data_IF_318688175090
#
_entry.id   IF_318688175090
#
_cell.length_a   1.000
_cell.length_b   1.000
_cell.length_c   1.000
_cell.angle_alpha   90.00
_cell.angle_beta   90.00
_cell.angle_gamma   90.00
#
_symmetry.space_group_name_H-M   'P 1'
#
loop_
_entity.id
_entity.type
_entity.pdbx_description
1 polymer ?
#
# COMPACT_ATOMS: atom_id res chain seq x y z
N UNK A 1 -2.53 -9.98 -7.14
CA UNK A 1 -1.88 -10.35 -6.34
C UNK A 1 -1.07 -9.91 -5.93
N UNK A 2 -0.70 -9.51 -4.41
CA UNK A 2 0.57 -9.12 -3.80
C UNK A 2 0.80 -9.79 -2.27
N UNK A 3 1.95 -10.44 -1.97
CA UNK A 3 2.17 -10.83 -1.02
C UNK A 3 3.79 -10.54 -0.47
N UNK A 4 3.49 -10.36 0.39
CA UNK A 4 4.55 -10.21 1.31
C UNK A 4 6.09 -11.01 2.04
N UNK A 5 7.43 -11.41 1.87
CA UNK A 5 7.77 -12.06 3.13
C UNK A 5 7.82 -13.32 2.70
N UNK A 6 8.74 -14.43 3.57
CA UNK A 6 8.85 -15.41 2.59
C UNK A 6 9.93 -15.85 1.81
N UNK A 7 10.84 -14.98 1.47
CA UNK A 7 11.67 -15.12 0.40
C UNK A 7 13.33 -14.52 0.76
N UNK A 8 13.76 -14.27 2.40
CA UNK A 8 14.76 -14.56 2.96
C UNK A 8 15.47 -16.23 2.77
N UNK A 9 16.54 -16.55 3.21
CA UNK A 9 17.59 -17.42 3.62
C UNK A 9 16.96 -18.76 4.13
N UNK A 10 15.88 -18.47 5.40
CA UNK A 10 15.72 -19.38 5.98
C UNK A 10 14.53 -20.52 5.63
N UNK A 11 14.65 -21.82 6.61
CA UNK A 11 14.00 -22.90 6.17
C UNK A 11 13.01 -22.34 5.86
N UNK A 12 11.88 -21.56 6.79
CA UNK A 12 10.51 -21.27 6.58
C UNK A 12 10.45 -20.25 5.83
N UNK A 13 11.31 -19.42 4.95
CA UNK A 13 11.26 -18.94 3.74
C UNK A 13 11.26 -19.87 2.46
N UNK A 14 9.63 -20.00 2.56
CA UNK A 14 9.28 -21.00 1.19
C UNK A 14 8.35 -20.46 0.27
N UNK A 15 7.77 -19.07 -0.25
CA UNK A 15 7.05 -18.44 -0.55
C UNK A 15 7.46 -18.48 -2.32
N UNK A 16 8.70 -18.21 -2.42
CA UNK A 16 9.27 -18.57 -3.99
C UNK A 16 8.60 -19.88 -4.23
N UNK A 17 8.98 -21.21 -3.52
CA UNK A 17 8.72 -22.52 -4.28
C UNK A 17 7.12 -22.78 -4.11
N UNK A 18 6.27 -22.30 -2.70
CA UNK A 18 5.20 -22.16 -2.97
C UNK A 18 4.50 -21.34 -4.36
N UNK A 19 4.75 -20.64 -4.85
CA UNK A 19 4.31 -19.77 -6.03
C UNK A 19 4.82 -20.64 -7.25
N UNK A 20 6.01 -21.19 -7.02
CA UNK A 20 6.22 -22.29 -8.61
C UNK A 20 5.25 -22.90 -8.38
N UNK A 21 5.00 -24.15 -7.68
CA UNK A 21 4.23 -24.86 -7.32
C UNK A 21 2.64 -24.28 -7.57
N UNK A 22 2.02 -23.00 -6.99
CA UNK A 22 0.88 -22.62 -7.55
C UNK A 22 0.52 -22.55 -9.13
N UNK A 23 1.43 -22.12 -10.12
CA UNK A 23 1.83 -22.09 -11.28
C UNK A 23 2.11 -22.61 -12.25
N UNK A 24 2.28 -24.35 -11.34
CA UNK A 24 2.96 -25.80 -11.90
C UNK A 24 3.89 -25.37 -12.76
N UNK A 25 4.98 -24.42 -12.42
CA UNK A 25 6.30 -24.20 -13.14
C UNK A 25 7.73 -24.57 -11.92
N UNK A 26 8.33 -25.26 -12.86
CA UNK A 26 9.64 -25.32 -11.69
C UNK A 26 10.46 -23.92 -11.21
N UNK A 27 11.47 -24.16 -10.56
CA UNK A 27 12.12 -23.04 -9.91
C UNK A 27 13.47 -23.38 -9.57
N UNK A 28 14.42 -22.75 -10.38
CA UNK A 28 15.62 -22.48 -10.22
C UNK A 28 16.55 -21.18 -10.35
N UNK A 29 17.57 -21.18 -9.81
CA UNK A 29 18.67 -19.71 -9.64
C UNK A 29 18.16 -19.16 -10.51
N UNK A 30 17.90 -17.39 -10.61
CA UNK A 30 18.02 -16.73 -11.87
C UNK A 30 19.60 -16.15 -11.44
N UNK A 31 20.00 -16.53 -13.27
CA UNK A 31 21.75 -15.35 -13.06
C UNK A 31 21.52 -14.45 -12.56
N UNK A 32 20.86 -13.51 -12.93
CA UNK A 32 21.26 -12.55 -12.43
C UNK A 32 21.10 -11.69 -11.02
N UNK A 33 19.71 -12.73 -10.44
CA UNK A 33 19.73 -12.56 -8.98
C UNK A 33 20.90 -13.34 -8.20
N UNK A 34 21.07 -14.17 -8.95
CA UNK A 34 22.27 -14.65 -8.25
C UNK A 34 24.03 -14.03 -8.27
N UNK A 35 23.95 -13.19 -9.39
CA UNK A 35 24.96 -12.27 -9.85
C UNK A 35 25.26 -10.59 -8.65
N UNK A 36 23.64 -10.41 -8.85
CA UNK A 36 23.60 -9.72 -7.64
C UNK A 36 23.54 -9.58 -6.11
N UNK A 37 23.20 -11.06 -5.77
CA UNK A 37 23.68 -11.59 -4.82
C UNK A 37 25.11 -11.67 -4.10
N UNK A 38 25.87 -12.08 -5.46
CA UNK A 38 26.93 -12.22 -5.23
C UNK A 38 27.62 -11.33 -4.64
N UNK A 39 27.37 -10.04 -6.26
CA UNK A 39 28.01 -8.55 -5.78
C UNK A 39 28.28 -8.18 -4.59
N UNK A 40 26.89 -8.36 -3.68
CA UNK A 40 26.53 -8.11 -2.13
C UNK A 40 26.98 -8.29 -0.86
N UNK A 41 27.19 -9.81 -1.14
CA UNK A 41 27.66 -10.74 0.27
C UNK A 41 29.20 -10.90 -0.09
N UNK A 42 29.74 -10.89 0.77
CA UNK A 42 30.98 -11.49 1.10
C UNK A 42 31.35 -12.85 0.60
N UNK A 43 32.15 -13.36 -0.35
CA UNK A 43 32.63 -14.34 -0.90
C UNK A 43 32.33 -15.55 0.49
N UNK A 44 33.12 -15.98 1.67
CA UNK A 44 32.77 -16.10 2.66
C UNK A 44 31.57 -16.62 3.17
N UNK A 45 30.68 -15.45 3.26
CA UNK A 45 29.66 -15.49 3.00
C UNK A 45 27.96 -16.00 2.25
N UNK A 46 28.74 -16.13 1.26
CA UNK A 46 27.63 -16.28 0.10
C UNK A 46 27.51 -17.94 0.23
N UNK A 47 26.67 -18.74 1.17
CA UNK A 47 26.54 -20.11 1.10
C UNK A 47 25.12 -20.35 0.42
N UNK A 48 24.67 -21.73 0.53
CA UNK A 48 23.56 -22.07 -0.07
C UNK A 48 22.16 -21.62 0.16
N UNK A 49 22.24 -21.81 1.73
CA UNK A 49 21.09 -20.70 2.08
C UNK A 49 20.47 -19.21 1.76
N UNK A 50 22.13 -18.59 1.43
CA UNK A 50 22.03 -17.11 0.78
C UNK A 50 21.42 -17.22 -0.77
N UNK A 51 22.06 -18.12 -1.09
CA UNK A 51 21.78 -18.47 -2.87
C UNK A 51 20.37 -18.55 -3.13
N UNK A 52 19.88 -19.46 -2.23
CA UNK A 52 17.96 -19.71 -2.04
C UNK A 52 17.58 -18.59 -2.65
N UNK A 53 17.78 -17.49 -2.19
CA UNK A 53 17.09 -16.19 -2.06
C UNK A 53 17.15 -15.56 -3.95
N UNK A 54 18.01 -16.37 -4.20
CA UNK A 54 17.89 -15.86 -6.32
C UNK A 54 17.53 -16.88 -6.86
N UNK A 55 16.77 -18.07 -6.09
CA UNK A 55 15.62 -18.86 -6.82
C UNK A 55 14.42 -18.34 -7.19
N UNK A 56 14.18 -18.24 -8.65
CA UNK A 56 12.68 -17.64 -9.47
C UNK A 56 12.19 -18.40 -10.24
N UNK A 57 10.89 -18.55 -9.88
CA UNK A 57 9.99 -19.43 -10.86
C UNK A 57 10.09 -19.41 -12.41
N UNK A 58 10.20 -20.51 -12.77
CA UNK A 58 10.56 -20.18 -14.20
C UNK A 58 9.26 -19.20 -15.14
N UNK A 59 9.66 -18.38 -16.17
CA UNK A 59 8.53 -17.37 -16.78
C UNK A 59 8.64 -16.09 -15.57
N UNK A 60 8.68 -15.98 -14.23
CA UNK A 60 9.10 -14.88 -13.57
C UNK A 60 10.63 -13.89 -13.70
N UNK A 61 10.22 -12.66 -13.61
CA UNK A 61 10.71 -11.48 -13.67
C UNK A 61 11.40 -10.67 -12.41
N UNK A 62 12.49 -10.24 -12.17
CA UNK A 62 12.65 -9.79 -11.02
C UNK A 62 12.40 -8.67 -10.87
N UNK A 63 12.00 -8.69 -9.77
CA UNK A 63 11.20 -7.28 -9.26
C UNK A 63 12.24 -6.24 -8.23
N UNK A 64 13.02 -5.45 -8.50
CA UNK A 64 14.12 -4.58 -8.42
C UNK A 64 14.17 -3.98 -6.94
N UNK A 65 14.90 -3.72 -6.27
CA UNK A 65 14.81 -3.29 -4.84
C UNK A 65 16.14 -2.38 -5.17
N UNK A 66 15.70 -1.02 -4.51
CA UNK A 66 16.79 -0.01 -4.32
C UNK A 66 17.55 0.14 -2.93
N UNK A 67 16.94 -1.05 -1.73
CA UNK A 67 17.06 -0.46 -0.31
C UNK A 67 18.00 -1.69 -0.64
N UNK A 68 18.04 -3.38 -0.86
CA UNK A 68 18.49 -4.17 -0.71
C UNK A 68 19.22 -4.73 -2.34
N UNK A 69 19.73 -5.60 -2.21
CA UNK A 69 20.10 -6.68 -3.32
C UNK A 69 19.25 -7.44 -3.89
N UNK A 70 18.85 -8.32 -2.66
CA UNK A 70 17.88 -9.39 -2.83
C UNK A 70 16.10 -9.11 -3.51
N UNK A 71 16.17 -9.32 -4.54
CA UNK A 71 15.09 -9.61 -5.67
C UNK A 71 14.10 -9.95 -5.06
N UNK A 72 12.66 -9.63 -5.27
CA UNK A 72 11.60 -10.01 -5.17
C UNK A 72 10.95 -10.18 -6.45
N UNK A 73 9.97 -10.74 -6.89
CA UNK A 73 9.96 -11.18 -8.46
C UNK A 73 8.67 -11.28 -8.62
N UNK A 74 7.64 -11.45 -9.97
CA UNK A 74 6.64 -11.05 -10.68
C UNK A 74 6.98 -12.33 -11.51
N UNK A 75 5.92 -12.78 -11.18
CA UNK A 75 4.94 -14.00 -12.38
C UNK A 75 3.48 -13.88 -12.92
N UNK A 76 3.39 -13.81 -13.88
CA UNK A 76 1.82 -13.47 -13.99
C UNK A 76 1.55 -12.25 -13.22
N UNK A 77 0.53 -12.55 -12.66
CA UNK A 77 -0.68 -11.54 -11.72
C UNK A 77 0.02 -11.56 -10.59
N UNK A 78 1.11 -12.12 -9.95
CA UNK A 78 1.66 -12.48 -8.97
C UNK A 78 2.44 -12.03 -8.61
N UNK A 79 2.74 -10.77 -7.68
CA UNK A 79 3.91 -9.80 -7.36
C UNK A 79 4.59 -10.43 -5.85
N UNK A 80 5.39 -10.80 -5.85
CA UNK A 80 6.49 -11.48 -4.83
C UNK A 80 7.46 -10.46 -3.76
N UNK A 81 7.05 -9.78 -2.94
CA UNK A 81 8.12 -8.82 -2.35
C UNK A 81 8.80 -9.34 -1.00
N UNK A 82 9.64 -8.63 -0.67
CA UNK A 82 10.41 -8.54 0.78
C UNK A 82 9.40 -8.48 2.20
N UNK A 83 9.52 -9.20 3.38
CA UNK A 83 9.06 -9.23 4.13
C UNK A 83 9.58 -7.47 5.15
N UNK A 84 10.29 -7.21 4.99
CA UNK A 84 10.76 -6.30 5.93
C UNK A 84 10.46 -5.05 4.90
N UNK A 85 9.43 -4.12 5.94
CA UNK A 85 8.88 -3.17 5.80
C UNK A 85 9.19 -2.06 4.40
N UNK A 86 11.06 -1.46 5.04
CA UNK A 86 11.30 -0.57 4.07
C UNK A 86 11.90 -1.37 2.52
N UNK A 87 11.95 -2.61 2.59
CA UNK A 87 12.44 -3.18 1.46
C UNK A 87 11.35 -3.20 0.89
N UNK A 88 10.14 -3.32 1.13
CA UNK A 88 8.94 -4.08 0.16
C UNK A 88 8.42 -2.51 0.06
N UNK A 89 8.71 -2.08 0.35
CA UNK A 89 8.12 -0.26 -0.39
C UNK A 89 9.32 0.35 -1.76
N UNK A 90 10.43 -0.24 -1.02
CA UNK A 90 11.33 0.34 -2.19
C UNK A 90 10.94 -0.94 -3.37
N UNK A 91 10.79 -2.11 -3.70
CA UNK A 91 9.95 -3.22 -4.33
C UNK A 91 8.64 -2.49 -4.75
N UNK A 92 7.82 -2.32 -4.16
CA UNK A 92 6.44 -1.49 -4.68
C UNK A 92 6.86 -0.29 -5.57
N UNK A 93 7.56 0.13 -5.16
CA UNK A 93 7.96 1.53 -6.23
C UNK A 93 8.65 0.94 -7.50
N UNK A 94 9.28 0.10 -7.65
CA UNK A 94 9.41 -0.89 -9.05
C UNK A 94 8.49 -1.31 -9.88
N UNK A 95 7.01 -2.05 -8.99
CA UNK A 95 6.00 -2.72 -9.47
C UNK A 95 4.93 -1.64 -9.99
N UNK A 96 5.20 -0.33 -8.91
CA UNK A 96 4.00 0.26 -8.99
C UNK A 96 3.69 1.17 -10.55
N UNK A 97 4.77 1.47 -11.21
CA UNK A 97 4.55 1.41 -12.79
C UNK A 97 3.96 0.90 -13.95
N UNK A 98 3.98 -0.55 -13.35
CA UNK A 98 3.92 -1.70 -14.15
C UNK A 98 2.23 -2.12 -13.92
N UNK A 99 1.82 -1.38 -13.16
CA UNK A 99 0.37 -2.09 -12.43
C UNK A 99 -0.44 -1.32 -13.85
N UNK A 100 -1.55 -2.05 -14.02
CA UNK A 100 -2.71 -1.44 -14.93
C UNK A 100 -3.55 -0.41 -13.81
N UNK A 101 -3.66 1.33 -14.35
CA UNK A 101 -4.54 1.53 -13.54
C UNK A 101 -5.99 1.67 -13.76
N UNK A 102 -6.69 1.98 -12.65
CA UNK A 102 -8.37 1.80 -12.88
C UNK A 102 -8.40 3.01 -12.92
N UNK A 103 -9.79 3.75 -12.58
CA UNK A 103 -10.20 5.16 -12.23
C UNK A 103 -9.25 5.34 -10.93
N UNK A 104 -8.88 6.48 -10.93
CA UNK A 104 -8.17 7.27 -9.72
C UNK A 104 -9.34 8.06 -8.83
N UNK A 105 -8.79 7.20 -6.88
CA UNK A 105 -10.18 8.04 -6.11
C UNK A 105 -9.36 8.86 -5.67
N UNK A 106 -10.53 9.79 -5.83
CA UNK A 106 -10.06 10.99 -5.67
C UNK A 106 -10.97 11.47 -3.84
N UNK A 107 -9.90 12.25 -2.82
CA UNK A 107 -9.90 12.14 -1.93
C UNK A 107 -9.87 13.35 -1.23
N UNK A 108 -10.60 13.82 -0.17
CA UNK A 108 -10.47 15.19 0.61
C UNK A 108 -10.33 14.82 2.38
N UNK A 109 -10.08 15.68 2.88
CA UNK A 109 -9.49 15.55 4.18
C UNK A 109 -9.88 16.75 5.01
N UNK A 110 -10.94 17.11 5.61
CA UNK A 110 -11.48 17.86 6.38
C UNK A 110 -10.73 17.93 8.01
N UNK A 111 -9.63 18.38 8.61
CA UNK A 111 -9.96 18.75 9.83
C UNK A 111 -10.61 19.56 10.74
N UNK A 112 -11.77 18.83 11.70
CA UNK A 112 -12.65 19.54 12.31
C UNK A 112 -12.51 19.36 13.81
N UNK A 113 -12.24 20.68 14.62
CA UNK A 113 -11.74 20.55 16.33
C UNK A 113 -13.79 20.24 16.75
N UNK A 114 -13.93 19.02 16.49
CA UNK A 114 -15.36 19.02 16.93
C UNK A 114 -15.68 17.79 17.52
N UNK A 115 -16.42 17.24 18.45
CA UNK A 115 -16.61 15.50 18.69
C UNK A 115 -17.09 15.06 17.65
N UNK A 116 -16.77 13.82 17.40
CA UNK A 116 -17.86 13.00 16.33
C UNK A 116 -19.40 13.29 16.23
N UNK A 117 -19.80 12.99 17.45
CA UNK A 117 -21.10 12.77 17.99
C UNK A 117 -21.52 14.02 17.83
N UNK A 118 -21.09 15.26 17.69
CA UNK A 118 -21.48 16.44 17.36
C UNK A 118 -22.50 16.37 16.60
N UNK A 119 -21.38 16.04 15.21
CA UNK A 119 -21.83 16.21 13.88
C UNK A 119 -22.20 15.37 13.37
N UNK A 120 -22.09 13.41 14.02
CA UNK A 120 -22.95 12.31 13.35
C UNK A 120 -24.70 12.59 12.23
N UNK A 121 -25.23 13.00 12.80
CA UNK A 121 -26.70 12.99 12.19
C UNK A 121 -26.39 13.87 10.91
N UNK A 122 -25.43 15.21 10.79
CA UNK A 122 -25.58 15.60 9.82
C UNK A 122 -24.38 15.18 8.47
N UNK A 123 -23.38 14.14 9.14
CA UNK A 123 -22.78 13.18 8.23
C UNK A 123 -23.29 12.00 7.24
N UNK A 124 -24.54 11.68 8.27
CA UNK A 124 -25.27 10.73 7.92
C UNK A 124 -26.45 11.03 7.14
N UNK A 125 -26.61 12.48 7.32
CA UNK A 125 -27.51 12.89 6.06
C UNK A 125 -26.84 13.34 4.33
N UNK A 126 -25.57 13.48 4.61
CA UNK A 126 -24.57 13.84 3.67
C UNK A 126 -24.36 12.59 3.00
N UNK A 127 -24.08 11.54 4.20
CA UNK A 127 -23.92 10.17 3.09
C UNK A 127 -25.28 10.08 2.53
N UNK A 128 -26.72 10.09 2.48
CA UNK A 128 -27.48 9.61 2.13
C UNK A 128 -27.98 10.43 0.76
N UNK A 129 -27.58 11.39 1.37
CA UNK A 129 -27.78 12.31 -0.30
C UNK A 129 -26.63 12.32 -1.24
N UNK A 130 -25.43 11.31 -1.18
CA UNK A 130 -24.52 11.34 -2.00
C UNK A 130 -23.81 9.82 -1.52
N UNK A 131 -24.73 9.01 -2.17
CA UNK A 131 -24.45 7.41 -1.98
C UNK A 131 -23.04 7.25 -3.02
N UNK A 132 -22.44 7.85 -4.09
CA UNK A 132 -21.46 7.32 -4.56
C UNK A 132 -19.83 8.17 -4.36
N UNK A 133 -20.35 8.75 -2.88
CA UNK A 133 -18.43 9.20 -2.04
C UNK A 133 -19.11 8.93 -0.53
N UNK A 134 -17.91 7.93 -0.27
CA UNK A 134 -17.37 7.99 0.88
C UNK A 134 -17.53 8.62 1.74
N UNK A 135 -17.90 8.64 2.66
CA UNK A 135 -17.81 9.39 4.29
C UNK A 135 -17.19 8.71 5.62
N UNK A 136 -15.77 8.97 5.55
CA UNK A 136 -15.27 8.45 6.71
C UNK A 136 -15.13 9.36 7.85
N UNK A 137 -15.49 9.11 9.04
CA UNK A 137 -15.10 9.85 10.26
C UNK A 137 -13.76 9.34 11.21
N UNK A 138 -13.23 9.86 11.92
CA UNK A 138 -11.86 9.53 12.23
C UNK A 138 -11.31 10.40 13.28
N UNK A 139 -12.15 10.12 14.93
CA UNK A 139 -11.70 11.03 16.15
C UNK A 139 -10.19 11.03 16.51
N UNK A 140 -9.45 11.82 16.78
CA UNK A 140 -8.47 12.14 17.49
C UNK A 140 -8.12 12.87 18.81
N UNK A 141 -6.95 12.42 19.31
CA UNK A 141 -6.51 13.27 20.80
C UNK A 141 -5.44 13.52 20.91
N UNK A 142 -5.49 14.81 20.78
CA UNK A 142 -3.33 15.17 20.72
C UNK A 142 -3.06 15.84 22.13
N UNK A 143 -1.88 16.32 22.04
CA UNK A 143 -1.31 16.96 22.95
C UNK A 143 -2.16 18.78 22.86
N UNK A 144 -2.54 19.15 21.64
CA UNK A 144 -2.49 20.55 21.03
C UNK A 144 -4.44 19.92 21.04
N UNK A 145 -5.24 19.21 21.66
CA UNK A 145 -6.60 19.48 21.42
C UNK A 145 -7.10 18.44 21.27
N UNK A 146 -8.68 17.92 20.85
CA UNK A 146 -9.34 17.28 20.01
C UNK A 146 -10.14 17.28 19.22
N UNK A 147 -10.89 16.14 17.97
CA UNK A 147 -11.00 16.46 17.01
C UNK A 147 -11.60 15.25 16.08
N UNK A 148 -12.12 15.86 14.78
CA UNK A 148 -12.43 14.58 14.21
C UNK A 148 -11.63 14.71 13.01
N UNK A 149 -10.91 14.09 12.37
CA UNK A 149 -10.67 13.82 10.67
C UNK A 149 -11.61 13.41 9.43
N UNK A 150 -12.42 13.90 9.10
CA UNK A 150 -13.67 13.82 8.06
C UNK A 150 -12.78 13.52 6.35
N UNK A 151 -13.28 12.61 5.75
CA UNK A 151 -12.66 12.40 4.62
C UNK A 151 -14.25 12.17 3.98
N UNK A 152 -13.79 12.67 2.33
CA UNK A 152 -14.74 12.43 1.45
C UNK A 152 -14.00 11.66 0.64
N UNK A 153 -14.41 10.65 -0.02
CA UNK A 153 -13.86 9.85 -0.62
C UNK A 153 -14.75 8.99 -2.11
N UNK A 154 -14.43 9.35 -3.04
CA UNK A 154 -15.22 8.92 -4.68
C UNK A 154 -14.17 8.85 -5.64
N UNK A 155 -15.01 8.52 -6.95
CA UNK A 155 -14.19 8.58 -8.12
C UNK A 155 -14.70 9.50 -8.93
N UNK A 156 -15.68 10.10 -8.87
CA UNK A 156 -16.02 11.44 -9.48
C UNK A 156 -15.48 12.55 -8.41
N UNK A 157 -14.37 13.89 -8.87
CA UNK A 157 -14.04 15.06 -8.64
C UNK A 157 -14.75 15.95 -8.10
N UNK A 158 -15.66 16.06 -8.84
CA UNK A 158 -16.85 17.41 -8.59
C UNK A 158 -17.82 17.00 -7.61
N UNK A 159 -18.32 15.68 -7.38
CA UNK A 159 -18.76 14.76 -6.27
C UNK A 159 -18.06 14.98 -4.73
N UNK A 160 -17.04 14.51 -5.09
CA UNK A 160 -16.33 14.64 -3.90
C UNK A 160 -15.84 16.14 -3.07
N UNK A 161 -16.09 17.06 -3.85
CA UNK A 161 -15.97 18.57 -3.59
C UNK A 161 -17.34 18.80 -2.84
N UNK A 162 -18.20 18.42 -3.93
CA UNK A 162 -19.36 18.97 -3.16
C UNK A 162 -19.67 18.09 -1.51
N UNK A 163 -19.46 17.28 -1.41
CA UNK A 163 -19.21 16.18 -0.15
C UNK A 163 -18.67 16.87 0.81
N UNK A 164 -17.00 17.33 -0.02
CA UNK A 164 -16.48 18.09 1.23
C UNK A 164 -16.88 19.54 1.65
N UNK A 165 -17.41 20.50 0.74
CA UNK A 165 -18.03 21.90 1.07
C UNK A 165 -19.19 21.65 1.96
N UNK A 166 -20.16 20.50 1.89
CA UNK A 166 -21.22 20.16 2.23
C UNK A 166 -20.71 19.89 3.94
N UNK A 167 -19.80 18.93 4.19
CA UNK A 167 -19.09 18.70 5.64
C UNK A 167 -18.54 20.19 5.97
N UNK A 168 -17.72 21.12 5.49
CA UNK A 168 -17.38 22.00 6.19
C UNK A 168 -18.28 23.19 6.23
N UNK A 169 -19.48 23.48 6.06
CA UNK A 169 -20.79 23.70 5.88
C UNK A 169 -21.61 23.38 7.35
N UNK A 170 -21.39 22.06 7.60
CA UNK A 170 -21.32 21.26 8.85
C UNK A 170 -21.07 21.64 10.22
N UNK A 171 -19.45 21.83 9.78
CA UNK A 171 -18.37 21.93 10.85
C UNK A 171 -18.51 23.57 11.12
N UNK A 172 -18.85 24.61 10.07
CA UNK A 172 -18.88 25.45 10.45
C UNK A 172 -20.16 26.12 11.14
N UNK A 173 -21.46 25.14 11.22
CA UNK A 173 -23.11 25.39 11.69
C UNK A 173 -22.79 25.37 13.20
N UNK A 174 -21.77 24.48 12.99
CA UNK A 174 -21.49 24.34 14.74
C UNK A 174 -20.95 24.86 15.56
N UNK A 175 -20.39 25.95 14.80
CA UNK A 175 -19.28 26.72 15.19
C UNK A 175 -17.84 26.53 14.95
N UNK A 176 -17.24 25.43 14.96
CA UNK A 176 -15.64 25.46 14.40
C UNK A 176 -15.68 25.73 12.97
N UNK A 177 -14.11 25.76 13.06
CA UNK A 177 -13.55 26.21 11.45
C UNK A 177 -12.66 25.09 11.14
N UNK A 178 -13.29 24.66 10.12
CA UNK A 178 -13.01 23.42 9.21
C UNK A 178 -11.53 23.61 8.54
N UNK A 179 -10.24 22.73 8.89
CA UNK A 179 -9.23 23.08 7.83
C UNK A 179 -9.15 21.99 6.55
N UNK A 180 -8.80 21.93 5.80
CA UNK A 180 -8.54 21.22 4.50
C UNK A 180 -7.19 20.86 4.28
N UNK A 181 -7.18 19.72 4.09
CA UNK A 181 -6.33 18.65 3.63
C UNK A 181 -6.35 18.02 1.97
N UNK A 182 -5.27 18.78 1.33
CA UNK A 182 -5.45 17.51 -0.27
C UNK A 182 -3.97 16.92 0.09
N UNK A 183 -4.76 15.61 -0.13
CA UNK A 183 -3.07 14.81 -0.55
C UNK A 183 -2.07 15.29 -1.72
#
# INVERSE_FOLDING_TARGET
VFTTGGIGPTHDDITADAVAKAFGVGIDYHKEALALLAARIKPEDFNEMRKRMARIPFGGELVKNSVSVAPGFQIGNVFVMAGVPRIMQAMLEDIAPKLARGQVVQAVTISAPVGEGTIAAALAKIQAEYPAVAIGSYPFYRADGFGTQLVARGRDAAAVEQVAQAIEGVVRAVGAEPSRHSP
#
